data_IF_002076789576
#
_entry.id   IF_002076789576
#
_cell.length_a   1.000
_cell.length_b   1.000
_cell.length_c   1.000
_cell.angle_alpha   90.00
_cell.angle_beta   90.00
_cell.angle_gamma   90.00
#
_symmetry.space_group_name_H-M   'P 1'
#
loop_
_entity.id
_entity.type
_entity.pdbx_description
1 polymer ?
#
# COMPACT_ATOMS: atom_id res chain seq x y z
N UNK A 1 -27.34 7.55 8.94
CA UNK A 1 -26.75 8.59 9.30
C UNK A 1 -27.67 9.92 9.37
N UNK A 2 -28.01 10.13 9.99
CA UNK A 2 -28.99 11.62 9.80
C UNK A 2 -28.39 12.60 9.73
N UNK A 3 -28.75 13.63 8.79
CA UNK A 3 -27.82 15.15 8.16
C UNK A 3 -27.47 15.56 9.23
N UNK A 4 -27.72 16.27 10.65
CA UNK A 4 -27.53 16.69 11.61
C UNK A 4 -26.32 15.91 12.27
N UNK A 5 -26.47 14.96 12.57
CA UNK A 5 -25.10 14.01 13.23
C UNK A 5 -23.85 14.13 11.86
N UNK A 6 -24.17 13.20 10.56
CA UNK A 6 -23.06 13.61 10.00
C UNK A 6 -22.39 14.77 9.64
N UNK A 7 -23.43 15.94 9.69
CA UNK A 7 -22.39 17.53 9.43
C UNK A 7 -21.81 17.47 10.58
N UNK A 8 -22.08 17.53 12.19
CA UNK A 8 -21.32 17.67 13.03
C UNK A 8 -20.17 16.85 12.89
N UNK A 9 -19.85 15.76 12.28
CA UNK A 9 -18.50 14.66 12.64
C UNK A 9 -17.95 15.59 11.33
N UNK A 10 -18.62 15.60 10.23
CA UNK A 10 -17.35 16.46 8.98
C UNK A 10 -17.10 17.29 9.07
N UNK A 11 -17.62 18.16 9.91
CA UNK A 11 -17.16 19.78 10.53
C UNK A 11 -16.06 19.65 11.17
N UNK A 12 -15.85 18.43 12.32
CA UNK A 12 -14.99 17.56 13.48
C UNK A 12 -13.43 18.08 12.55
N UNK A 13 -13.93 17.14 11.32
CA UNK A 13 -12.68 16.39 10.60
C UNK A 13 -12.37 17.26 9.85
N UNK A 14 -13.29 18.31 9.37
CA UNK A 14 -13.05 19.36 7.99
C UNK A 14 -13.53 19.10 6.97
N UNK A 15 -14.19 17.80 6.59
CA UNK A 15 -14.98 17.65 5.63
C UNK A 15 -15.99 18.15 5.18
N UNK A 16 -16.39 17.96 3.52
CA UNK A 16 -17.83 18.93 3.38
C UNK A 16 -19.14 18.32 4.39
N UNK A 17 -19.70 19.86 4.47
CA UNK A 17 -20.86 19.24 4.72
C UNK A 17 -22.15 19.54 3.56
N UNK A 18 -23.32 19.41 4.34
CA UNK A 18 -24.59 18.54 2.88
C UNK A 18 -25.77 18.99 3.28
N UNK A 19 -26.59 19.50 2.10
CA UNK A 19 -28.21 19.69 2.11
C UNK A 19 -28.66 18.97 1.81
N UNK A 20 -30.17 18.48 2.45
CA UNK A 20 -30.84 17.48 1.98
C UNK A 20 -32.30 17.53 2.12
N UNK A 21 -33.53 17.75 1.40
CA UNK A 21 -34.88 17.77 1.14
C UNK A 21 -35.41 16.64 2.27
N UNK A 22 -36.42 16.18 2.79
CA UNK A 22 -36.62 15.47 3.22
C UNK A 22 -37.14 14.44 2.65
N UNK A 23 -37.04 14.34 1.03
CA UNK A 23 -37.60 12.97 0.06
C UNK A 23 -36.05 12.66 -0.20
N UNK A 24 -35.16 13.07 0.10
CA UNK A 24 -33.55 12.85 -0.51
C UNK A 24 -32.66 12.17 -0.06
N UNK A 25 -32.08 11.77 -0.86
CA UNK A 25 -30.47 10.91 0.77
C UNK A 25 -29.27 10.71 -0.24
N UNK A 26 -28.05 11.03 0.31
CA UNK A 26 -26.85 11.08 -0.02
C UNK A 26 -25.68 9.77 0.31
N UNK A 27 -25.13 9.18 -0.62
CA UNK A 27 -24.37 8.09 -0.36
C UNK A 27 -22.79 8.61 -0.37
N UNK A 28 -22.02 8.26 0.89
CA UNK A 28 -21.00 8.66 1.34
C UNK A 28 -19.99 7.47 0.91
N UNK A 29 -19.05 7.34 0.20
CA UNK A 29 -18.06 6.18 -0.75
C UNK A 29 -17.15 6.37 -1.06
N UNK A 30 -15.74 6.01 -0.73
CA UNK A 30 -14.46 6.53 -0.65
C UNK A 30 -13.80 4.78 -1.05
N UNK A 31 -14.26 3.92 -1.24
CA UNK A 31 -13.59 2.80 -1.33
C UNK A 31 -13.59 2.21 -2.98
N UNK A 32 -12.59 2.34 -3.80
CA UNK A 32 -12.82 2.71 -5.02
C UNK A 32 -13.51 1.24 -5.96
N UNK A 33 -13.75 0.33 -5.42
CA UNK A 33 -13.78 -1.13 -5.85
C UNK A 33 -15.18 -0.90 -6.27
N UNK A 34 -15.90 -0.28 -4.89
CA UNK A 34 -17.31 -0.21 -4.89
C UNK A 34 -18.13 1.64 -5.46
N UNK A 35 -16.95 2.51 -6.01
CA UNK A 35 -17.65 3.72 -6.30
C UNK A 35 -18.23 3.54 -7.52
N UNK A 36 -17.62 2.58 -8.89
CA UNK A 36 -18.34 2.55 -9.80
C UNK A 36 -19.76 1.68 -9.99
N UNK A 37 -20.18 0.88 -9.30
CA UNK A 37 -21.26 -0.24 -8.68
C UNK A 37 -22.72 0.94 -8.36
N UNK A 38 -21.79 1.76 -7.41
CA UNK A 38 -22.82 2.79 -6.69
C UNK A 38 -23.16 4.00 -7.58
N UNK A 39 -21.90 4.64 -8.08
CA UNK A 39 -22.20 5.83 -8.95
C UNK A 39 -23.23 4.85 -10.25
N UNK A 40 -23.42 3.93 -10.68
CA UNK A 40 -24.07 3.23 -11.77
C UNK A 40 -25.40 3.13 -10.86
N UNK A 41 -25.62 2.79 -9.97
CA UNK A 41 -27.11 3.03 -9.24
C UNK A 41 -27.41 4.42 -9.30
N UNK A 42 -26.66 5.37 -8.51
CA UNK A 42 -27.26 6.53 -8.24
C UNK A 42 -27.21 7.69 -10.00
N UNK A 43 -26.85 6.88 -10.89
CA UNK A 43 -26.96 7.41 -11.90
C UNK A 43 -28.32 7.13 -12.58
N UNK A 44 -28.65 5.94 -12.63
CA UNK A 44 -30.06 5.66 -12.84
C UNK A 44 -31.01 6.45 -11.73
N UNK A 45 -30.98 7.05 -10.66
CA UNK A 45 -31.94 7.23 -10.00
C UNK A 45 -32.58 6.50 -9.47
N UNK A 46 -31.80 5.20 -9.08
CA UNK A 46 -32.32 4.24 -8.01
C UNK A 46 -33.65 4.96 -6.60
N UNK A 47 -34.21 4.99 -6.39
CA UNK A 47 -35.01 5.23 -5.38
C UNK A 47 -34.99 4.23 -3.99
N UNK A 48 -34.22 4.75 -2.83
CA UNK A 48 -34.34 4.06 -1.38
C UNK A 48 -35.70 3.95 -0.95
N UNK A 49 -36.74 2.52 -0.61
CA UNK A 49 -37.55 2.67 0.55
C UNK A 49 -37.53 2.55 1.81
N UNK A 50 -37.36 2.85 2.68
CA UNK A 50 -37.53 3.10 3.89
C UNK A 50 -38.93 2.69 4.91
N UNK A 51 -39.48 2.04 5.53
CA UNK A 51 -40.40 2.13 6.28
C UNK A 51 -41.91 2.92 5.16
N UNK A 52 -42.56 3.71 5.17
CA UNK A 52 -43.07 3.88 3.97
C UNK A 52 -42.80 5.15 3.66
N UNK A 53 -41.55 5.07 3.34
CA UNK A 53 -40.68 6.59 3.01
C UNK A 53 -40.00 6.42 1.43
N UNK A 54 -40.19 7.01 1.18
CA UNK A 54 -39.41 7.08 -0.45
C UNK A 54 -38.49 7.83 -0.34
N UNK A 55 -36.80 7.74 -0.74
CA UNK A 55 -36.12 8.59 -1.12
C UNK A 55 -35.14 8.51 -2.02
N UNK A 56 -35.16 9.76 -2.74
CA UNK A 56 -34.46 9.70 -4.21
C UNK A 56 -32.95 10.51 -4.07
N UNK A 57 -31.91 10.08 -5.41
CA UNK A 57 -30.40 10.34 -4.66
C UNK A 57 -29.95 11.48 -4.99
N UNK A 58 -30.10 12.66 -4.27
CA UNK A 58 -29.33 13.91 -4.59
C UNK A 58 -28.38 14.05 -5.52
N UNK A 59 -27.41 13.43 -5.70
CA UNK A 59 -26.10 13.06 -5.96
C UNK A 59 -26.00 12.11 -7.19
N UNK A 60 -25.85 12.02 -8.18
CA UNK A 60 -25.75 11.23 -9.48
C UNK A 60 -24.41 9.92 -9.08
N UNK A 61 -23.14 10.75 -8.51
CA UNK A 61 -22.46 9.91 -7.53
C UNK A 61 -22.36 9.99 -6.54
N UNK A 62 -21.53 9.17 -5.95
CA UNK A 62 -21.12 9.00 -4.10
C UNK A 62 -20.18 10.26 -3.96
N UNK A 63 -20.60 10.79 -2.64
CA UNK A 63 -19.63 11.56 -2.06
C UNK A 63 -18.52 11.17 -1.15
N UNK A 64 -17.09 12.00 -1.44
CA UNK A 64 -16.15 11.57 -0.27
C UNK A 64 -16.79 12.11 1.21
N UNK A 65 -16.33 11.82 2.12
CA UNK A 65 -16.26 11.69 3.75
C UNK A 65 -16.19 9.97 4.34
N UNK A 66 -16.06 10.93 5.38
CA UNK A 66 -15.47 9.79 6.86
C UNK A 66 -16.41 10.18 7.69
N UNK A 67 -17.08 8.95 8.59
CA UNK A 67 -17.45 9.03 9.68
C UNK A 67 -16.89 8.53 11.24
N UNK A 68 -16.36 7.49 11.01
CA UNK A 68 -14.92 7.24 12.15
C UNK A 68 -13.63 7.01 11.08
N UNK A 69 -12.53 7.49 12.16
CA UNK A 69 -11.10 7.24 12.10
C UNK A 69 -10.43 5.98 11.36
N UNK A 70 -10.06 5.86 10.36
CA UNK A 70 -9.65 3.89 10.24
C UNK A 70 -8.17 4.44 9.65
N UNK A 71 -7.29 3.47 9.87
CA UNK A 71 -6.08 3.20 9.41
C UNK A 71 -6.04 3.36 7.27
N UNK A 72 -7.30 3.37 6.77
CA UNK A 72 -7.32 3.18 5.32
C UNK A 72 -8.31 4.33 4.96
N UNK A 73 -8.25 5.44 4.24
CA UNK A 73 -9.71 6.08 4.25
C UNK A 73 -10.10 5.61 2.89
N UNK A 74 -11.27 4.39 3.79
CA UNK A 74 -12.11 3.86 3.15
C UNK A 74 -13.58 3.38 3.58
N UNK A 75 -14.77 4.46 3.41
CA UNK A 75 -15.75 4.45 3.76
C UNK A 75 -16.91 3.52 2.49
N UNK A 76 -16.95 2.46 3.51
CA UNK A 76 -17.84 1.19 2.60
C UNK A 76 -19.31 2.03 2.35
N UNK A 77 -19.86 2.69 1.64
CA UNK A 77 -21.33 3.07 1.86
C UNK A 77 -22.21 3.41 2.99
N UNK A 78 -21.98 4.95 2.86
CA UNK A 78 -22.92 5.38 3.88
C UNK A 78 -24.08 6.39 3.41
N UNK A 79 -25.08 5.84 3.74
CA UNK A 79 -26.49 6.43 3.36
C UNK A 79 -26.71 7.40 4.46
N UNK A 80 -26.73 8.65 3.71
CA UNK A 80 -27.05 10.12 5.00
C UNK A 80 -28.79 10.18 4.65
N UNK A 81 -29.71 10.57 5.28
CA UNK A 81 -30.77 10.59 5.39
C UNK A 81 -31.42 12.16 6.03
N UNK A 82 -32.49 12.79 5.79
CA UNK A 82 -32.82 13.66 6.67
C UNK A 82 -33.13 13.48 8.03
N UNK A 83 -32.70 14.48 9.14
CA UNK A 83 -33.01 13.75 9.87
C UNK A 83 -34.73 13.70 10.73
N UNK A 84 -35.97 14.25 9.87
CA UNK A 84 -37.28 13.88 9.69
C UNK A 84 -37.08 11.96 9.29
N UNK A 85 -36.65 11.50 8.70
CA UNK A 85 -36.02 10.33 8.45
C UNK A 85 -36.08 8.95 9.99
N UNK A 86 -36.05 9.79 10.50
CA UNK A 86 -35.82 8.65 12.16
C UNK A 86 -36.53 9.42 13.18
N UNK A 87 -37.93 10.31 12.43
CA UNK A 87 -38.86 10.05 13.69
C UNK A 87 -39.39 8.69 13.81
N UNK A 88 -39.73 8.55 15.22
CA UNK A 88 -40.39 7.60 15.94
C UNK A 88 -41.56 6.59 14.97
N UNK A 89 -41.93 6.61 13.64
CA UNK A 89 -43.10 6.49 13.00
C UNK A 89 -42.25 5.70 11.82
N UNK A 90 -40.99 5.90 11.46
CA UNK A 90 -40.15 5.31 10.03
C UNK A 90 -39.76 4.21 10.21
N UNK A 91 -39.94 3.30 11.46
CA UNK A 91 -39.56 1.90 11.89
C UNK A 91 -37.27 1.96 11.67
N UNK A 92 -37.01 3.24 11.77
CA UNK A 92 -35.41 2.99 12.32
C UNK A 92 -35.31 3.40 13.17
N UNK A 93 -34.66 2.06 13.68
CA UNK A 93 -34.03 2.62 15.14
C UNK A 93 -32.34 2.88 15.84
N UNK A 94 -31.97 3.62 16.60
CA UNK A 94 -30.94 4.11 16.40
C UNK A 94 -30.01 3.22 17.08
N UNK A 95 -29.03 2.86 16.78
CA UNK A 95 -28.24 1.59 16.66
C UNK A 95 -26.68 1.72 17.65
N UNK A 96 -26.43 3.45 17.05
CA UNK A 96 -25.12 3.53 16.96
C UNK A 96 -24.85 5.02 17.89
N UNK A 97 -23.86 5.46 19.03
CA UNK A 97 -23.76 6.84 18.70
C UNK A 97 -22.25 6.73 18.96
N UNK A 98 -21.63 7.76 18.21
CA UNK A 98 -20.19 8.10 18.04
C UNK A 98 -20.17 9.46 18.47
N UNK A 99 -18.72 9.53 19.27
CA UNK A 99 -18.50 10.20 20.22
C UNK A 99 -16.62 10.50 19.46
N UNK A 100 -16.42 12.05 19.10
CA UNK A 100 -15.45 12.41 18.58
C UNK A 100 -14.62 13.34 19.24
N UNK A 101 -13.58 13.58 19.56
CA UNK A 101 -12.77 14.54 20.40
C UNK A 101 -11.22 14.42 19.98
N UNK A 102 -10.92 15.54 20.10
CA UNK A 102 -9.19 16.18 20.02
C UNK A 102 -8.76 16.34 21.23
N UNK A 103 -7.05 15.79 21.39
CA UNK A 103 -6.70 15.75 22.62
C UNK A 103 -6.42 17.44 22.72
N UNK A 104 -6.28 17.79 24.00
CA UNK A 104 -5.66 19.27 24.52
C UNK A 104 -4.52 19.46 24.44
N UNK A 105 -3.62 18.12 24.92
CA UNK A 105 -2.54 17.46 25.24
C UNK A 105 -1.72 18.06 24.28
N UNK A 106 -0.33 18.43 23.70
CA UNK A 106 0.50 18.84 22.60
C UNK A 106 1.80 17.87 23.08
N UNK A 107 2.01 17.66 24.46
CA UNK A 107 3.49 16.96 23.91
C UNK A 107 2.95 15.14 23.92
N UNK A 108 4.19 14.34 23.64
CA UNK A 108 4.11 12.97 23.69
C UNK A 108 3.61 12.38 24.76
N UNK A 109 4.43 12.05 25.63
CA UNK A 109 4.37 11.92 27.22
C UNK A 109 2.36 12.00 27.42
N UNK A 110 1.89 13.26 27.62
CA UNK A 110 0.77 13.73 27.84
C UNK A 110 -0.26 12.47 27.10
N UNK A 111 0.06 12.88 25.33
CA UNK A 111 -1.09 12.32 24.86
C UNK A 111 -1.08 10.30 25.19
N UNK A 112 0.14 10.05 25.27
CA UNK A 112 -0.08 8.80 25.87
C UNK A 112 -0.63 8.57 26.75
N UNK A 113 0.10 9.73 28.36
CA UNK A 113 -0.82 9.06 29.21
C UNK A 113 -2.20 9.61 29.03
N UNK A 114 -2.70 10.34 28.43
CA UNK A 114 -4.82 10.73 28.07
C UNK A 114 -4.70 9.66 27.34
N UNK A 115 -4.67 8.90 26.55
CA UNK A 115 -4.82 7.09 25.57
C UNK A 115 -4.95 6.47 26.40
N UNK A 116 -4.12 6.16 27.46
CA UNK A 116 -3.79 5.30 28.83
C UNK A 116 -5.17 5.72 29.98
N UNK A 117 -5.29 6.53 30.08
CA UNK A 117 -6.81 7.22 31.11
C UNK A 117 -7.59 6.27 30.12
N UNK A 118 -7.86 6.71 29.09
CA UNK A 118 -9.55 6.86 28.05
C UNK A 118 -9.73 5.22 28.50
N UNK A 119 -8.76 4.67 27.50
CA UNK A 119 -8.17 3.04 27.46
C UNK A 119 -8.98 1.70 28.60
N UNK A 120 -7.94 2.27 29.79
CA UNK A 120 -8.06 1.69 31.31
C UNK A 120 -9.76 1.95 31.59
N UNK A 121 -10.75 3.23 31.48
CA UNK A 121 -11.72 3.37 32.06
C UNK A 121 -12.44 2.76 30.85
N UNK A 122 -12.45 2.60 29.74
CA UNK A 122 -13.80 2.17 28.70
C UNK A 122 -13.46 0.79 29.12
N UNK A 123 -11.97 0.01 29.70
CA UNK A 123 -12.08 -1.65 30.24
C UNK A 123 -12.71 -1.99 31.82
N UNK A 124 -13.16 -0.68 32.81
CA UNK A 124 -13.57 -0.91 33.52
C UNK A 124 -14.94 -1.83 33.37
N UNK A 125 -15.49 -2.57 34.59
CA UNK A 125 -17.04 -3.43 34.56
C UNK A 125 -18.16 -2.53 34.32
N UNK A 126 -17.88 -1.24 34.84
CA UNK A 126 -19.16 -0.45 34.78
C UNK A 126 -19.74 0.03 33.29
N UNK A 127 -19.02 0.49 32.34
CA UNK A 127 -19.05 0.57 31.03
C UNK A 127 -18.90 -0.79 30.16
N UNK A 128 -18.89 -1.84 30.25
CA UNK A 128 -18.98 -3.39 29.78
C UNK A 128 -20.10 -3.37 30.59
N UNK A 129 -20.86 -3.65 31.14
CA UNK A 129 -22.11 -3.86 31.35
C UNK A 129 -23.35 -3.13 31.40
N UNK A 130 -23.57 -1.90 30.82
CA UNK A 130 -23.49 -0.73 30.30
C UNK A 130 -24.27 -0.63 28.55
N UNK A 131 -22.71 -0.80 28.15
CA UNK A 131 -22.68 -0.86 26.65
C UNK A 131 -22.13 -1.88 26.34
N UNK A 132 -23.21 -2.70 25.71
CA UNK A 132 -22.75 -3.93 24.80
C UNK A 132 -21.85 -4.19 24.28
N UNK A 133 -21.11 -2.84 23.19
CA UNK A 133 -20.39 -2.79 22.11
C UNK A 133 -19.62 -1.57 22.25
N UNK A 134 -18.57 -1.47 23.36
CA UNK A 134 -17.65 0.36 22.77
C UNK A 134 -16.70 -0.27 21.85
N UNK A 135 -16.63 0.70 20.83
CA UNK A 135 -15.06 0.57 20.28
C UNK A 135 -14.54 1.72 20.12
N UNK A 136 -13.30 2.06 20.73
CA UNK A 136 -12.49 2.54 20.87
C UNK A 136 -11.04 3.03 19.70
N UNK A 137 -11.19 3.79 18.97
CA UNK A 137 -10.38 4.22 18.00
C UNK A 137 -9.61 5.64 18.39
N UNK A 138 -8.20 5.88 18.35
CA UNK A 138 -7.83 7.22 18.55
C UNK A 138 -6.30 7.04 17.00
N UNK A 139 -5.64 8.50 17.05
CA UNK A 139 -5.03 8.49 16.21
C UNK A 139 -3.37 7.82 16.55
N UNK A 140 -3.40 7.98 17.52
CA UNK A 140 -2.07 7.09 18.11
C UNK A 140 -1.93 5.69 18.13
N UNK A 141 -2.88 4.91 18.12
CA UNK A 141 -3.88 3.43 18.28
C UNK A 141 -3.24 3.29 16.62
N UNK A 142 -3.95 3.96 16.16
CA UNK A 142 -4.26 3.74 14.49
C UNK A 142 -2.90 3.95 13.69
N UNK A 143 -1.90 4.96 14.29
CA UNK A 143 -0.32 5.22 14.05
C UNK A 143 0.41 3.95 13.95
N UNK A 144 0.05 3.13 15.53
CA UNK A 144 1.39 2.64 15.80
C UNK A 144 0.98 0.98 15.17
N UNK A 145 -0.50 1.17 14.90
CA UNK A 145 -1.06 -0.53 13.96
C UNK A 145 -0.33 -0.24 12.62
N UNK A 146 -0.51 0.77 11.95
CA UNK A 146 -0.29 0.90 10.98
C UNK A 146 1.22 0.87 10.75
N UNK A 147 2.21 1.14 12.12
CA UNK A 147 3.88 1.33 11.81
C UNK A 147 4.34 -0.26 11.94
N UNK A 148 3.82 -1.01 12.99
CA UNK A 148 4.11 -2.22 13.29
C UNK A 148 4.45 -2.85 12.13
N UNK A 149 3.09 -3.09 11.36
CA UNK A 149 2.80 -4.23 10.27
C UNK A 149 3.72 -3.68 9.32
N UNK A 150 3.80 -2.28 8.76
CA UNK A 150 4.56 -1.95 7.57
C UNK A 150 6.14 -2.07 8.05
N UNK A 151 6.34 -1.85 9.07
CA UNK A 151 8.07 -2.13 9.73
C UNK A 151 8.48 -3.79 9.73
N UNK A 152 7.42 -4.93 9.76
CA UNK A 152 7.86 -6.16 9.59
C UNK A 152 7.30 -6.46 8.55
N UNK A 153 6.90 -5.77 7.62
CA UNK A 153 6.57 -6.09 5.91
C UNK A 153 7.95 -6.04 5.69
N UNK A 154 8.37 -4.54 5.71
CA UNK A 154 9.41 -3.95 5.13
C UNK A 154 10.66 -4.47 5.35
N UNK A 155 11.36 -4.70 6.57
CA UNK A 155 12.28 -5.05 7.58
C UNK A 155 12.61 -7.23 6.44
N UNK A 156 11.17 -7.36 6.77
CA UNK A 156 11.53 -8.69 6.15
C UNK A 156 11.82 -8.94 4.84
N UNK A 157 10.97 -8.39 3.68
CA UNK A 157 10.73 -7.83 2.56
C UNK A 157 12.12 -7.36 2.37
N UNK A 158 12.78 -6.51 2.65
CA UNK A 158 14.02 -6.05 2.63
C UNK A 158 15.24 -6.96 2.54
N UNK A 159 15.20 -7.94 4.03
CA UNK A 159 16.27 -8.89 4.68
C UNK A 159 16.29 -9.64 3.54
N UNK A 160 15.14 -10.27 3.09
CA UNK A 160 14.74 -11.38 1.66
C UNK A 160 15.43 -11.08 0.45
N UNK A 161 15.38 -9.85 0.20
CA UNK A 161 15.42 -9.10 -0.83
C UNK A 161 17.73 -9.29 -1.33
N UNK A 162 17.67 -8.50 -0.13
CA UNK A 162 18.96 -8.22 0.01
C UNK A 162 19.85 -9.94 0.09
N UNK A 163 19.40 -10.78 0.66
CA UNK A 163 20.25 -11.72 0.90
C UNK A 163 19.98 -12.20 -0.35
N UNK A 164 18.75 -12.25 -1.28
CA UNK A 164 18.48 -13.15 -2.51
C UNK A 164 19.59 -12.57 -3.48
N UNK A 165 19.60 -11.33 -3.37
CA UNK A 165 20.28 -10.55 -4.46
C UNK A 165 22.02 -10.96 -4.08
N UNK A 166 22.40 -10.74 -2.92
CA UNK A 166 24.00 -10.99 -2.31
C UNK A 166 23.97 -12.79 -3.49
N UNK A 167 23.52 -13.50 -2.76
CA UNK A 167 23.41 -14.87 -3.04
C UNK A 167 23.06 -15.21 -4.27
N UNK A 168 22.61 -14.90 -5.10
CA UNK A 168 22.14 -14.79 -6.35
C UNK A 168 23.15 -14.08 -7.51
N UNK A 169 24.00 -12.98 -7.38
CA UNK A 169 25.00 -12.17 -7.66
C UNK A 169 26.15 -12.85 -7.16
N UNK A 170 26.81 -13.59 -6.09
CA UNK A 170 27.78 -14.26 -5.77
C UNK A 170 27.75 -15.62 -6.78
N UNK A 171 26.89 -16.11 -6.46
CA UNK A 171 26.00 -17.32 -7.25
C UNK A 171 27.24 -17.72 -8.95
N UNK A 172 26.32 -16.11 -9.89
CA UNK A 172 26.71 -16.29 -10.69
C UNK A 172 28.50 -15.99 -11.16
N UNK A 173 28.48 -14.68 -10.30
CA UNK A 173 30.07 -14.38 -10.31
C UNK A 173 31.39 -15.60 -10.03
N UNK A 174 30.49 -16.65 -9.09
CA UNK A 174 31.24 -17.82 -9.17
C UNK A 174 32.05 -18.67 -10.06
N UNK A 175 30.40 -19.11 -10.56
CA UNK A 175 29.96 -19.31 -12.03
C UNK A 175 30.84 -18.96 -13.19
N UNK A 176 30.58 -17.77 -13.33
CA UNK A 176 31.74 -17.06 -14.47
C UNK A 176 33.26 -17.37 -14.26
N UNK A 177 33.57 -17.24 -12.85
CA UNK A 177 34.98 -17.29 -12.95
C UNK A 177 35.65 -18.45 -12.61
N UNK A 178 34.23 -19.57 -12.37
CA UNK A 178 35.03 -20.97 -12.91
C UNK A 178 35.12 -21.50 -13.98
N UNK A 179 34.05 -20.81 -15.00
CA UNK A 179 34.11 -20.88 -16.59
C UNK A 179 35.39 -20.48 -17.19
N UNK A 180 35.74 -19.36 -16.67
CA UNK A 180 37.22 -18.68 -17.16
C UNK A 180 38.08 -19.39 -16.55
N UNK A 181 38.27 -19.94 -15.66
CA UNK A 181 39.43 -21.01 -15.19
C UNK A 181 39.40 -22.03 -16.08
N UNK A 182 38.62 -22.68 -16.10
CA UNK A 182 38.59 -24.37 -16.82
C UNK A 182 38.81 -23.79 -18.27
N UNK A 183 38.30 -22.58 -18.75
CA UNK A 183 38.75 -22.06 -20.41
C UNK A 183 40.15 -21.41 -20.32
N UNK A 184 40.68 -21.25 -19.59
CA UNK A 184 41.86 -20.47 -19.94
C UNK A 184 42.93 -21.15 -20.64
N UNK A 185 43.08 -21.87 -20.56
CA UNK A 185 44.05 -22.56 -21.65
C UNK A 185 43.25 -23.26 -22.97
N UNK A 186 42.18 -22.66 -23.14
CA UNK A 186 41.75 -22.77 -24.74
C UNK A 186 42.06 -21.31 -25.17
N UNK A 187 41.83 -20.22 -24.37
CA UNK A 187 42.34 -19.09 -24.32
C UNK A 187 43.82 -18.45 -24.48
N UNK A 188 44.54 -19.37 -24.04
CA UNK A 188 45.91 -19.32 -24.19
C UNK A 188 46.28 -20.02 -25.32
N UNK A 189 45.80 -21.13 -26.43
CA UNK A 189 45.86 -21.65 -27.38
C UNK A 189 45.23 -20.94 -28.22
N UNK A 190 44.27 -20.21 -28.54
CA UNK A 190 43.82 -18.90 -29.16
C UNK A 190 45.21 -18.11 -29.25
N UNK A 191 45.60 -17.09 -28.59
CA UNK A 191 46.77 -16.62 -28.26
C UNK A 191 48.08 -16.98 -29.04
N UNK A 192 48.61 -18.36 -28.86
CA UNK A 192 49.58 -19.14 -29.12
C UNK A 192 49.19 -19.41 -30.69
N UNK A 193 47.93 -19.35 -31.72
CA UNK A 193 47.61 -19.32 -32.81
C UNK A 193 47.61 -18.19 -33.63
N UNK A 194 48.04 -16.94 -32.90
CA UNK A 194 48.09 -15.46 -33.38
C UNK A 194 46.66 -14.71 -32.91
N UNK A 195 45.94 -15.35 -32.01
CA UNK A 195 44.69 -14.14 -32.20
C UNK A 195 45.46 -13.21 -30.63
N UNK A 196 44.90 -11.80 -31.06
CA UNK A 196 44.36 -10.10 -30.47
C UNK A 196 44.43 -10.68 -29.22
N UNK A 197 44.84 -10.12 -28.14
CA UNK A 197 44.25 -9.90 -26.54
C UNK A 197 43.11 -9.13 -27.06
N UNK A 198 42.71 -8.31 -27.49
CA UNK A 198 41.33 -7.30 -28.13
C UNK A 198 40.29 -7.92 -27.80
N UNK A 199 40.61 -9.39 -29.28
CA UNK A 199 39.80 -9.97 -29.61
C UNK A 199 39.38 -11.44 -28.14
N UNK A 200 40.28 -11.36 -27.99
CA UNK A 200 39.97 -12.51 -26.64
C UNK A 200 39.28 -11.69 -25.57
N UNK A 201 39.41 -10.45 -24.94
CA UNK A 201 38.55 -9.98 -23.43
C UNK A 201 37.33 -9.15 -24.31
N UNK A 202 37.46 -9.29 -25.88
CA UNK A 202 36.01 -8.83 -26.10
C UNK A 202 35.46 -10.35 -26.15
N UNK A 203 35.84 -11.73 -26.47
CA UNK A 203 34.75 -12.39 -26.26
C UNK A 203 34.54 -13.35 -25.04
N UNK A 204 35.49 -12.80 -24.05
CA UNK A 204 35.28 -12.78 -22.44
C UNK A 204 33.50 -11.72 -21.88
N UNK A 205 34.20 -11.00 -22.29
CA UNK A 205 33.05 -9.65 -22.20
C UNK A 205 31.66 -10.17 -22.21
N UNK A 206 31.66 -10.52 -23.98
CA UNK A 206 30.15 -10.89 -24.13
C UNK A 206 29.66 -11.89 -24.20
N UNK A 207 30.70 -13.10 -23.05
CA UNK A 207 30.45 -14.33 -22.96
C UNK A 207 29.27 -13.88 -21.28
N UNK A 208 30.34 -13.53 -20.44
CA UNK A 208 30.23 -13.06 -19.01
C UNK A 208 28.48 -11.75 -19.08
N UNK A 209 28.84 -10.88 -20.21
CA UNK A 209 27.74 -10.35 -20.30
C UNK A 209 26.32 -10.87 -21.01
N UNK A 210 26.48 -11.84 -21.63
CA UNK A 210 24.97 -12.71 -22.53
C UNK A 210 24.34 -13.39 -20.92
N UNK A 211 25.76 -14.02 -19.90
CA UNK A 211 24.97 -14.73 -18.40
C UNK A 211 24.55 -13.72 -17.58
N UNK A 212 25.25 -12.65 -17.32
CA UNK A 212 24.37 -11.92 -16.32
C UNK A 212 23.26 -10.82 -17.01
N UNK A 213 23.24 -10.16 -18.13
CA UNK A 213 21.93 -9.82 -18.73
C UNK A 213 20.56 -10.49 -19.05
N UNK A 214 21.07 -12.26 -19.46
CA UNK A 214 19.50 -12.55 -20.35
C UNK A 214 18.90 -13.08 -19.05
N UNK A 215 19.42 -13.36 -17.66
CA UNK A 215 18.75 -14.01 -16.44
C UNK A 215 17.84 -12.65 -15.95
N UNK A 216 18.34 -11.26 -16.13
CA UNK A 216 18.09 -9.99 -15.39
C UNK A 216 17.20 -9.77 -16.17
N UNK A 217 17.36 -9.61 -17.25
CA UNK A 217 15.90 -9.13 -18.23
C UNK A 217 14.80 -9.82 -18.09
N UNK A 218 15.20 -11.07 -18.36
CA UNK A 218 13.74 -11.89 -17.57
C UNK A 218 13.13 -11.83 -16.50
N UNK A 219 13.61 -11.51 -15.51
CA UNK A 219 13.57 -11.01 -14.20
C UNK A 219 12.96 -9.84 -14.08
N UNK A 220 13.48 -8.75 -15.02
CA UNK A 220 12.47 -7.44 -15.13
C UNK A 220 11.55 -7.32 -15.80
N UNK A 221 11.54 -8.55 -16.55
CA UNK A 221 10.14 -8.76 -17.33
C UNK A 221 9.14 -9.58 -16.47
N UNK A 222 9.47 -10.08 -15.70
CA UNK A 222 8.37 -11.04 -14.64
C UNK A 222 8.26 -9.95 -13.38
N UNK A 223 9.42 -9.12 -12.99
CA UNK A 223 9.14 -8.40 -12.26
C UNK A 223 7.80 -7.32 -12.28
N UNK A 224 8.18 -6.77 -13.95
CA UNK A 224 7.00 -5.70 -14.30
C UNK A 224 5.30 -6.55 -13.94
N UNK A 225 5.21 -7.92 -14.28
CA UNK A 225 3.60 -8.07 -13.68
C UNK A 225 3.12 -8.02 -12.31
N UNK A 226 3.88 -8.51 -11.52
CA UNK A 226 3.94 -8.65 -9.90
C UNK A 226 3.87 -6.69 -9.22
N UNK A 227 4.63 -6.44 -10.31
CA UNK A 227 4.60 -4.40 -9.66
C UNK A 227 3.27 -4.01 -10.12
N UNK A 228 3.02 -4.37 -11.38
CA UNK A 228 1.76 -3.83 -11.52
C UNK A 228 0.33 -4.33 -10.74
N UNK A 229 0.46 -5.74 -10.60
CA UNK A 229 -0.57 -6.31 -9.37
C UNK A 229 -0.51 -5.77 -8.12
N UNK A 230 0.66 -5.30 -7.78
CA UNK A 230 0.82 -5.11 -6.36
C UNK A 230 0.73 -3.47 -6.28
N UNK A 231 0.91 -2.51 -7.30
CA UNK A 231 0.38 -1.41 -7.39
C UNK A 231 -1.14 -1.11 -7.33
N UNK A 232 -1.79 -1.74 -8.27
CA UNK A 232 -3.20 -1.74 -8.60
C UNK A 232 -3.65 -2.12 -6.83
N UNK A 233 -3.03 -2.96 -6.61
CA UNK A 233 -3.98 -3.41 -5.10
C UNK A 233 -3.70 -2.05 -4.30
N UNK A 234 -2.65 -1.69 -4.21
CA UNK A 234 -2.05 -0.50 -2.91
C UNK A 234 -2.59 1.01 -3.46
N UNK A 235 -2.69 1.64 -4.46
CA UNK A 235 -3.22 2.44 -5.05
C UNK A 235 -5.07 2.28 -5.16
N UNK A 236 -5.73 1.33 -5.07
CA UNK A 236 -6.95 0.63 -4.59
C UNK A 236 -7.59 0.83 -2.94
N UNK A 237 -6.34 0.59 -2.44
CA UNK A 237 -6.24 0.61 -0.80
C UNK A 237 -6.14 2.59 -0.23
N UNK A 238 -5.11 3.10 -0.76
CA UNK A 238 -4.09 4.13 -0.50
C UNK A 238 -4.78 5.15 -1.52
N UNK A 239 -5.41 5.35 -2.16
CA UNK A 239 -5.53 6.15 -3.49
C UNK A 239 -3.40 7.20 -4.05
N UNK A 240 -2.43 6.20 -3.34
CA UNK A 240 -1.31 6.78 -3.46
C UNK A 240 -0.79 5.87 -4.27
N UNK A 241 0.21 6.60 -5.51
CA UNK A 241 0.90 5.61 -6.78
C UNK A 241 2.84 5.62 -5.75
N UNK A 242 3.04 4.07 -5.81
CA UNK A 242 3.90 3.74 -5.64
C UNK A 242 5.14 3.69 -6.88
N UNK A 243 5.33 4.67 -7.52
CA UNK A 243 6.23 4.80 -8.88
C UNK A 243 7.49 5.20 -8.10
N UNK A 244 7.63 6.07 -7.44
CA UNK A 244 8.91 6.46 -7.05
C UNK A 244 9.69 5.37 -5.73
N UNK A 245 9.36 5.02 -4.64
CA UNK A 245 9.92 3.73 -4.66
C UNK A 245 10.09 2.72 -5.07
N UNK A 246 9.35 2.04 -6.55
CA UNK A 246 9.84 1.33 -7.38
C UNK A 246 11.06 1.58 -7.97
N UNK A 247 11.18 3.35 -8.63
CA UNK A 247 12.30 3.71 -9.22
C UNK A 247 13.49 3.70 -8.26
N UNK A 248 13.68 4.37 -6.94
CA UNK A 248 14.57 4.35 -6.43
C UNK A 248 14.89 2.64 -6.17
N UNK A 249 14.29 1.11 -6.35
CA UNK A 249 14.58 0.25 -5.47
C UNK A 249 15.22 -0.19 -6.71
N UNK A 250 14.84 -0.28 -7.66
CA UNK A 250 15.43 -1.00 -9.08
C UNK A 250 16.61 -0.14 -9.71
N UNK A 251 16.68 1.29 -9.11
CA UNK A 251 17.75 2.04 -9.17
C UNK A 251 18.82 1.66 -8.66
N UNK A 252 18.87 0.95 -7.07
CA UNK A 252 19.91 0.44 -6.23
C UNK A 252 19.95 -1.43 -6.35
N UNK A 253 19.04 -1.54 -6.71
CA UNK A 253 19.12 -3.26 -7.21
C UNK A 253 20.04 -3.23 -9.16
N UNK A 254 19.91 -1.73 -9.80
CA UNK A 254 20.64 -2.04 -11.09
C UNK A 254 22.37 -1.95 -10.68
N UNK A 255 22.37 -0.69 -9.93
CA UNK A 255 23.76 -0.22 -9.28
C UNK A 255 24.35 -1.26 -8.87
N UNK A 256 23.60 -2.21 -7.82
CA UNK A 256 24.66 -3.61 -7.39
C UNK A 256 24.61 -4.68 -8.33
N UNK A 257 24.02 -4.83 -8.99
CA UNK A 257 24.16 -5.65 -9.85
C UNK A 257 25.22 -5.43 -10.75
N UNK A 258 25.47 -4.34 -11.21
CA UNK A 258 26.37 -3.64 -12.62
C UNK A 258 28.06 -3.69 -11.81
N UNK A 259 27.76 -3.75 -10.66
CA UNK A 259 29.40 -3.35 -9.47
C UNK A 259 29.49 -5.02 -9.88
N UNK A 260 28.42 -5.93 -9.44
CA UNK A 260 29.32 -7.34 -9.91
C UNK A 260 29.31 -7.45 -10.86
N UNK A 261 28.77 -7.50 -11.80
CA UNK A 261 29.24 -7.86 -13.54
C UNK A 261 30.78 -7.08 -13.41
N UNK A 262 30.97 -6.09 -13.17
CA UNK A 262 32.24 -5.24 -13.54
C UNK A 262 33.35 -6.34 -12.85
N UNK A 263 32.77 -6.64 -11.28
CA UNK A 263 33.96 -7.00 -10.47
C UNK A 263 34.34 -8.86 -10.93
N UNK A 264 32.97 -9.52 -11.49
CA UNK A 264 33.14 -10.34 -12.39
C UNK A 264 34.35 -10.24 -13.54
N UNK A 265 33.83 -9.55 -14.62
CA UNK A 265 34.53 -9.23 -15.76
C UNK A 265 36.11 -8.96 -15.71
N UNK A 266 36.57 -8.68 -14.29
CA UNK A 266 37.51 -7.99 -13.89
C UNK A 266 38.14 -8.86 -13.50
N UNK A 267 37.81 -9.69 -12.58
CA UNK A 267 38.42 -10.94 -11.55
C UNK A 267 38.62 -12.08 -13.16
N UNK A 268 37.61 -12.64 -13.82
CA UNK A 268 37.96 -13.22 -14.76
C UNK A 268 39.02 -12.78 -16.03
N UNK A 269 39.24 -11.53 -16.60
CA UNK A 269 40.09 -10.77 -17.22
C UNK A 269 41.43 -11.38 -16.92
N UNK A 270 41.81 -11.27 -15.15
CA UNK A 270 43.09 -11.53 -14.53
C UNK A 270 43.52 -13.19 -14.28
N UNK A 271 42.33 -13.76 -13.98
CA UNK A 271 42.71 -15.06 -14.45
C UNK A 271 43.35 -15.48 -15.72
N UNK A 272 42.78 -15.17 -17.02
CA UNK A 272 43.78 -15.06 -18.15
C UNK A 272 44.60 -14.32 -18.33
N UNK A 273 45.22 -13.51 -17.62
CA UNK A 273 46.42 -12.33 -17.91
C UNK A 273 47.67 -13.35 -16.98
N UNK A 274 46.94 -14.15 -15.89
CA UNK A 274 48.03 -15.39 -15.33
C UNK A 274 47.84 -16.22 -15.91
#
# INVERSE_FOLDING_TARGET
FALSDYNKIAKFYGDETYELKNNEYIAICTFQTFLNYQNKGLSSGKTLKIGNRTYQPRYKECKDGKVVMGSSYTTLNTIILPDSAFAAESGLTKTKAVFSANYKAKQKKELEKAEDEVRTKLEENEYKEKIRDISYVSRIYIKESCTGLAVIVTFVGLYIGIVFLITSAALLALKELSEAADNKERYLLLRKLGTEDSMVYRALFWQIAIFFFMPLLLAVIHSIFGIKFISAAIVQMTGESLLKPIIVSALIYGILYFIYFISTYVGSKRILEE
#
